data_IF_155029436096
#
_entry.id   IF_155029436096
#
_cell.length_a   1.000
_cell.length_b   1.000
_cell.length_c   1.000
_cell.angle_alpha   90.00
_cell.angle_beta   90.00
_cell.angle_gamma   90.00
#
_symmetry.space_group_name_H-M   'P 1'
#
loop_
_entity.id
_entity.type
_entity.pdbx_description
1 polymer ?
#
# COMPACT_ATOMS: atom_id res chain seq x y z
N UNK A 1 6.57 -20.31 15.89
CA UNK A 1 5.94 -18.81 14.99
C UNK A 1 6.37 -18.99 13.28
N UNK A 2 5.73 -18.85 12.55
CA UNK A 2 5.80 -18.86 10.53
C UNK A 2 5.76 -17.34 11.02
N UNK A 3 7.29 -16.48 10.48
CA UNK A 3 7.04 -15.51 9.70
C UNK A 3 7.66 -15.24 8.31
N UNK A 4 6.98 -14.10 7.76
CA UNK A 4 7.38 -13.73 6.24
C UNK A 4 7.62 -12.01 5.80
N UNK A 5 8.65 -12.23 5.22
CA UNK A 5 8.51 -10.89 4.92
C UNK A 5 8.40 -10.75 3.54
N UNK A 6 7.52 -9.81 3.13
CA UNK A 6 7.26 -10.08 1.66
C UNK A 6 7.27 -8.21 0.87
N UNK A 7 7.91 -8.31 -0.17
CA UNK A 7 7.25 -7.12 -1.05
C UNK A 7 7.12 -7.28 -2.46
N UNK A 8 6.65 -6.34 -3.36
CA UNK A 8 5.61 -6.05 -4.07
C UNK A 8 6.42 -5.12 -5.45
N UNK A 9 6.88 -5.60 -6.51
CA UNK A 9 7.21 -4.36 -7.55
C UNK A 9 6.71 -5.73 -9.26
N UNK A 10 5.67 -4.31 -9.51
CA UNK A 10 5.08 -4.86 -10.78
C UNK A 10 5.44 -3.71 -11.49
N UNK A 11 5.52 -4.24 -12.92
CA UNK A 11 6.17 -3.50 -13.72
C UNK A 11 4.93 -2.79 -15.00
N UNK A 12 3.73 -1.96 -13.97
CA UNK A 12 2.98 -1.38 -15.18
C UNK A 12 3.66 -0.64 -16.28
N UNK A 13 2.61 -1.17 -17.40
CA UNK A 13 3.46 -0.54 -18.56
C UNK A 13 3.31 0.95 -18.94
N UNK A 14 3.85 1.68 -19.45
CA UNK A 14 4.37 2.93 -19.19
C UNK A 14 2.90 3.86 -19.82
N UNK A 15 2.26 3.24 -20.84
CA UNK A 15 0.83 3.64 -21.57
C UNK A 15 -0.17 3.84 -20.72
N UNK A 16 -0.12 2.74 -19.06
CA UNK A 16 -0.96 2.29 -18.32
C UNK A 16 -0.98 3.22 -16.80
N UNK A 17 0.59 4.19 -16.63
CA UNK A 17 1.41 4.93 -16.31
C UNK A 17 0.64 6.38 -16.20
N UNK A 18 0.69 6.60 -17.48
CA UNK A 18 0.18 7.96 -17.99
C UNK A 18 -0.40 8.17 -17.93
N UNK A 19 -2.06 7.23 -17.89
CA UNK A 19 -3.08 7.85 -17.81
C UNK A 19 -3.39 8.54 -16.28
N UNK A 20 -2.44 7.99 -15.41
CA UNK A 20 -2.21 8.60 -14.10
C UNK A 20 -1.04 10.19 -13.57
N UNK A 21 -0.88 10.29 -15.22
CA UNK A 21 0.06 11.46 -15.22
C UNK A 21 -0.35 12.72 -15.01
N UNK A 22 -1.94 12.53 -16.36
CA UNK A 22 -2.58 13.21 -17.02
C UNK A 22 -3.89 13.99 -16.40
N UNK A 23 -3.94 13.54 -15.00
CA UNK A 23 -4.05 14.42 -13.61
C UNK A 23 -3.28 15.96 -12.96
N UNK A 24 -2.04 15.18 -13.10
CA UNK A 24 -0.93 16.23 -12.85
C UNK A 24 0.23 16.69 -13.90
N UNK A 25 -0.36 16.87 -14.52
CA UNK A 25 0.52 17.86 -15.30
C UNK A 25 0.71 19.71 -14.61
N UNK A 26 1.69 19.63 -14.17
CA UNK A 26 2.64 20.34 -13.77
C UNK A 26 3.79 20.14 -15.11
N UNK A 27 4.23 21.44 -15.68
CA UNK A 27 5.30 21.12 -16.41
C UNK A 27 6.20 21.18 -15.82
N UNK A 28 6.89 21.23 -14.62
CA UNK A 28 8.15 21.33 -14.00
C UNK A 28 8.07 20.43 -12.92
N UNK A 29 6.95 19.40 -12.87
CA UNK A 29 7.10 17.98 -12.58
C UNK A 29 7.97 16.87 -12.53
N UNK A 30 9.65 17.51 -11.94
CA UNK A 30 10.77 16.28 -11.89
C UNK A 30 10.36 15.11 -11.58
N UNK A 31 9.34 14.41 -10.70
CA UNK A 31 8.88 13.12 -10.36
C UNK A 31 7.42 12.85 -11.26
N UNK A 32 7.50 12.13 -12.01
CA UNK A 32 6.47 10.97 -13.05
C UNK A 32 6.48 10.41 -12.35
N UNK A 33 5.49 9.35 -12.59
CA UNK A 33 5.01 7.96 -11.98
C UNK A 33 6.26 7.25 -13.39
N UNK A 34 6.37 7.55 -14.61
CA UNK A 34 7.48 6.82 -14.61
C UNK A 34 9.11 6.76 -14.69
N UNK A 35 9.45 7.88 -14.35
CA UNK A 35 11.00 8.48 -13.78
C UNK A 35 11.02 7.63 -12.07
N UNK A 36 9.96 7.36 -11.46
CA UNK A 36 9.76 6.65 -10.18
C UNK A 36 9.96 5.04 -10.89
N UNK A 37 9.65 4.43 -11.84
CA UNK A 37 9.54 3.10 -11.97
C UNK A 37 10.76 3.22 -12.92
N UNK A 38 11.32 3.96 -13.22
CA UNK A 38 12.71 3.53 -13.94
C UNK A 38 14.18 3.71 -12.84
N UNK A 39 13.51 4.25 -12.09
CA UNK A 39 14.81 4.40 -10.90
C UNK A 39 14.53 3.36 -9.58
N UNK A 40 13.50 2.92 -9.82
CA UNK A 40 13.10 1.44 -9.28
C UNK A 40 13.38 0.30 -9.75
N UNK A 41 13.77 0.22 -11.49
CA UNK A 41 13.99 -0.82 -12.06
C UNK A 41 15.84 -0.53 -11.85
N UNK A 42 16.05 0.42 -12.50
CA UNK A 42 17.73 0.85 -11.71
C UNK A 42 18.29 0.44 -10.54
N UNK A 43 17.50 0.53 -9.50
CA UNK A 43 17.73 0.01 -8.31
C UNK A 43 17.39 -0.91 -7.86
N UNK A 44 16.93 -1.94 -8.75
CA UNK A 44 16.32 -2.91 -8.43
C UNK A 44 16.97 -3.81 -7.50
N UNK A 45 17.94 -4.79 -7.81
CA UNK A 45 18.61 -5.77 -7.14
C UNK A 45 19.19 -5.24 -5.59
N UNK A 46 19.66 -3.73 -5.58
CA UNK A 46 19.67 -3.42 -4.18
C UNK A 46 18.41 -3.01 -3.00
N UNK A 47 17.26 -2.73 -3.91
CA UNK A 47 16.22 -2.64 -3.32
C UNK A 47 15.59 -3.91 -2.69
N UNK A 48 15.96 -5.36 -3.67
CA UNK A 48 15.69 -6.37 -3.15
C UNK A 48 16.83 -6.98 -1.76
N UNK A 49 17.88 -7.02 -2.04
CA UNK A 49 19.22 -7.66 -1.30
C UNK A 49 18.81 -6.70 -0.24
N UNK A 50 18.53 -5.66 0.02
CA UNK A 50 18.45 -5.05 1.66
C UNK A 50 17.60 -5.32 1.93
N UNK A 51 16.35 -5.95 1.90
CA UNK A 51 14.87 -6.58 2.12
C UNK A 51 15.39 -8.09 2.58
N UNK A 52 16.41 -8.91 1.97
CA UNK A 52 16.62 -10.31 1.85
C UNK A 52 17.88 -10.13 2.89
N UNK A 53 18.33 -9.15 3.06
CA UNK A 53 19.81 -9.17 4.05
C UNK A 53 19.05 -8.77 5.66
N UNK A 54 18.07 -8.17 5.51
CA UNK A 54 17.20 -7.67 6.69
C UNK A 54 16.49 -9.03 7.19
N UNK A 55 15.48 -9.70 6.51
CA UNK A 55 14.55 -10.84 6.85
C UNK A 55 16.27 -12.08 7.40
N UNK A 56 17.00 -12.30 6.40
CA UNK A 56 18.15 -12.89 6.68
C UNK A 56 18.73 -12.74 8.05
N UNK A 57 18.75 -11.86 8.85
CA UNK A 57 19.69 -10.79 9.92
C UNK A 57 18.62 -10.96 11.12
N UNK A 58 17.65 -11.34 11.08
CA UNK A 58 15.96 -11.81 11.94
C UNK A 58 15.40 -12.82 11.77
N UNK A 59 16.30 -14.02 10.91
CA UNK A 59 16.00 -15.22 10.89
C UNK A 59 14.59 -15.63 10.29
N UNK A 60 13.87 -15.00 9.45
CA UNK A 60 12.38 -15.20 8.83
C UNK A 60 12.22 -14.92 7.21
N UNK A 61 11.30 -15.97 6.88
CA UNK A 61 11.46 -16.18 4.77
C UNK A 61 11.16 -14.52 4.33
N UNK A 62 11.71 -13.98 2.98
CA UNK A 62 11.48 -13.18 2.13
C UNK A 62 11.00 -13.68 1.11
N UNK A 63 10.00 -12.73 0.82
CA UNK A 63 9.32 -12.88 -1.11
C UNK A 63 9.57 -11.94 -1.40
N UNK A 64 9.65 -11.73 -2.84
CA UNK A 64 9.10 -10.56 -3.79
C UNK A 64 8.29 -11.31 -4.67
N UNK A 65 7.53 -10.63 -4.74
CA UNK A 65 6.10 -10.66 -5.36
C UNK A 65 6.46 -9.95 -6.85
N UNK A 66 6.66 -10.39 -8.55
CA UNK A 66 6.86 -9.52 -8.95
C UNK A 66 5.43 -9.73 -10.73
N UNK A 67 4.69 -10.95 -10.31
CA UNK A 67 3.99 -11.51 -11.20
C UNK A 67 2.18 -11.13 -10.01
N UNK A 68 1.04 -10.90 -11.04
CA UNK A 68 0.30 -10.32 -10.87
C UNK A 68 -1.15 -10.79 -12.06
N UNK A 69 -0.62 -11.07 -12.65
CA UNK A 69 -1.62 -11.61 -14.36
C UNK A 69 -2.88 -11.73 -13.59
N UNK A 70 -2.77 -13.48 -12.87
CA UNK A 70 -4.36 -13.68 -12.92
C UNK A 70 -4.89 -12.94 -12.18
N UNK A 71 -4.88 -12.11 -11.09
CA UNK A 71 -5.24 -11.25 -10.45
C UNK A 71 -5.79 -9.91 -11.34
N UNK A 72 -4.40 -9.32 -12.46
CA UNK A 72 -5.00 -8.34 -12.99
C UNK A 72 -6.22 -8.74 -13.97
N UNK A 73 -6.14 -10.12 -14.74
CA UNK A 73 -7.00 -10.27 -15.86
C UNK A 73 -8.43 -10.60 -14.76
N UNK A 74 -8.96 -10.63 -13.71
CA UNK A 74 -10.03 -11.02 -13.11
C UNK A 74 -10.66 -9.23 -13.15
N UNK A 75 -9.44 -8.41 -12.79
CA UNK A 75 -10.19 -6.82 -12.60
C UNK A 75 -10.38 -6.42 -13.78
N UNK A 76 -9.54 -6.51 -14.94
CA UNK A 76 -10.03 -6.08 -16.13
C UNK A 76 -10.95 -6.98 -16.82
N UNK A 77 -11.63 -8.10 -16.24
CA UNK A 77 -12.57 -8.36 -16.70
C UNK A 77 -13.93 -8.11 -15.97
N UNK A 78 -13.87 -7.71 -14.60
CA UNK A 78 -14.77 -7.40 -13.89
C UNK A 78 -15.27 -5.71 -13.68
N UNK A 79 -14.15 -5.01 -13.73
CA UNK A 79 -13.75 -3.78 -12.74
C UNK A 79 -13.06 -2.97 -14.03
N UNK A 80 -13.24 -3.07 -15.38
CA UNK A 80 -12.54 -2.35 -16.42
C UNK A 80 -12.34 -0.77 -16.30
N UNK A 81 -13.04 -0.53 -15.38
CA UNK A 81 -13.04 1.28 -15.18
C UNK A 81 -11.63 1.42 -14.21
N UNK A 82 -10.93 0.62 -13.28
CA UNK A 82 -9.74 0.61 -12.16
C UNK A 82 -8.48 0.55 -12.69
N UNK A 83 -7.79 1.47 -12.30
CA UNK A 83 -6.65 1.40 -12.93
C UNK A 83 -5.87 0.32 -12.56
N UNK A 84 -4.59 0.34 -13.43
CA UNK A 84 -3.45 -0.34 -13.10
C UNK A 84 -2.62 -0.14 -11.66
N UNK A 85 -2.39 1.23 -10.91
CA UNK A 85 -2.33 1.39 -9.91
C UNK A 85 -2.82 0.90 -8.44
N UNK A 86 -4.16 0.99 -8.69
CA UNK A 86 -5.13 0.67 -7.69
C UNK A 86 -5.37 -0.92 -7.73
N UNK A 87 -5.21 -1.51 -8.90
CA UNK A 87 -5.27 -2.80 -8.98
C UNK A 87 -3.83 -3.52 -8.35
N UNK A 88 -2.65 -2.53 -7.99
CA UNK A 88 -1.64 -3.17 -7.74
C UNK A 88 -1.89 -3.25 -6.26
N UNK A 89 -2.55 -1.86 -5.54
CA UNK A 89 -3.02 -1.75 -4.22
C UNK A 89 -3.65 -2.86 -3.43
N UNK A 90 -4.38 -3.55 -4.74
CA UNK A 90 -5.79 -4.17 -3.75
C UNK A 90 -4.72 -5.97 -3.87
N UNK A 91 -4.03 -5.62 -4.97
CA UNK A 91 -3.21 -6.67 -4.65
C UNK A 91 -2.38 -7.13 -3.31
N UNK A 92 -1.87 -6.04 -3.60
CA UNK A 92 -1.50 -6.24 -1.92
C UNK A 92 -2.19 -6.70 -0.46
N UNK A 93 -3.14 -6.17 -0.65
CA UNK A 93 -3.97 -6.54 0.19
C UNK A 93 -4.40 -7.81 0.05
N UNK A 94 -4.49 -8.55 -0.80
CA UNK A 94 -4.90 -10.02 -1.59
C UNK A 94 -3.42 -10.65 -1.16
N UNK A 95 -2.38 -10.73 -1.16
CA UNK A 95 -0.98 -10.93 -0.95
C UNK A 95 -0.73 -11.13 0.90
N UNK A 96 -1.34 -10.29 1.63
CA UNK A 96 -1.42 -10.65 3.15
C UNK A 96 -2.60 -11.52 3.13
N UNK A 97 -3.75 -11.96 2.85
CA UNK A 97 -4.22 -13.07 3.10
C UNK A 97 -3.91 -13.86 2.64
N UNK A 98 -3.39 -14.35 1.42
CA UNK A 98 -2.46 -15.56 0.81
C UNK A 98 -1.22 -15.71 1.88
N UNK A 99 -0.50 -14.48 2.21
CA UNK A 99 0.27 -15.41 3.09
C UNK A 99 -0.11 -15.62 4.26
N UNK A 100 -1.14 -14.60 4.88
CA UNK A 100 -1.90 -15.03 6.20
C UNK A 100 -2.14 -16.82 6.55
N UNK A 101 -2.67 -17.58 5.26
CA UNK A 101 -2.82 -18.68 5.25
C UNK A 101 -1.99 -19.78 5.41
N UNK A 102 -0.42 -19.49 5.62
CA UNK A 102 0.67 -20.21 5.81
C UNK A 102 1.41 -19.63 6.72
N UNK A 103 1.64 -18.38 7.24
CA UNK A 103 2.28 -18.06 8.08
C UNK A 103 1.38 -16.88 9.69
N UNK A 104 1.93 -17.23 10.53
CA UNK A 104 1.42 -16.63 11.53
C UNK A 104 1.05 -15.07 11.89
N UNK A 105 2.02 -14.49 10.87
CA UNK A 105 3.08 -13.07 11.38
C UNK A 105 2.84 -12.89 9.95
N UNK A 106 2.73 -11.64 9.12
CA UNK A 106 2.82 -10.97 7.85
C UNK A 106 3.53 -9.54 7.77
N UNK A 107 5.00 -9.67 7.82
CA UNK A 107 5.12 -8.18 7.13
C UNK A 107 5.43 -7.87 5.67
N UNK A 108 4.61 -6.85 5.22
CA UNK A 108 4.53 -5.90 3.87
C UNK A 108 5.79 -5.08 3.85
N UNK A 109 6.60 -4.78 3.58
CA UNK A 109 6.92 -3.72 2.97
C UNK A 109 7.31 -2.50 1.62
N UNK A 110 6.86 -1.81 1.00
CA UNK A 110 6.50 -1.25 -0.55
C UNK A 110 8.02 -1.43 -1.04
N UNK A 111 8.28 -1.08 -2.20
CA UNK A 111 9.18 -1.51 -2.95
C UNK A 111 10.70 -0.45 -2.68
N UNK A 112 10.10 0.17 -2.19
CA UNK A 112 11.55 1.79 -1.68
C UNK A 112 11.49 1.54 -0.65
N UNK A 113 11.10 0.32 0.57
CA UNK A 113 11.11 0.95 1.69
C UNK A 113 12.59 0.11 1.84
N UNK A 114 13.69 1.00 2.67
CA UNK A 114 14.78 0.20 2.82
C UNK A 114 14.61 0.13 4.24
N UNK A 115 14.89 -0.85 4.80
CA UNK A 115 15.31 -1.64 6.08
C UNK A 115 16.19 -1.25 6.85
N UNK A 116 16.70 0.41 7.87
CA UNK A 116 17.61 0.32 7.93
C UNK A 116 18.12 0.29 9.63
N UNK A 117 17.71 -1.24 10.38
CA UNK A 117 17.75 -1.32 11.53
C UNK A 117 18.25 -2.89 11.28
N UNK A 118 18.75 -3.59 12.51
CA UNK A 118 19.04 -4.93 12.87
C UNK A 118 17.82 -5.42 13.83
N UNK A 119 16.80 -4.13 14.23
CA UNK A 119 16.21 -4.81 15.19
C UNK A 119 15.11 -5.74 14.48
N UNK A 120 14.75 -6.72 15.10
CA UNK A 120 13.61 -7.68 14.68
C UNK A 120 11.81 -7.29 14.87
N UNK A 121 12.15 -6.82 13.86
CA UNK A 121 10.28 -6.07 13.58
C UNK A 121 9.33 -6.86 14.62
N UNK A 122 9.11 -8.07 14.23
CA UNK A 122 8.11 -8.86 15.05
C UNK A 122 8.55 -9.53 16.65
N UNK A 123 9.38 -8.74 17.13
CA UNK A 123 10.02 -8.38 18.82
C UNK A 123 9.42 -7.02 19.05
N UNK A 124 9.72 -6.42 18.42
CA UNK A 124 9.20 -4.76 18.62
C UNK A 124 8.32 -4.65 18.96
N UNK A 125 7.47 -4.79 17.39
CA UNK A 125 6.03 -4.53 17.48
C UNK A 125 5.18 -5.78 17.86
N UNK A 126 4.12 -5.49 18.63
CA UNK A 126 3.28 -6.32 19.37
C UNK A 126 2.08 -6.55 18.60
N UNK A 127 2.15 -7.28 17.09
CA UNK A 127 1.34 -7.51 16.43
C UNK A 127 -0.33 -8.38 16.83
N UNK A 128 0.08 -8.86 17.85
CA UNK A 128 -1.38 -9.64 19.00
C UNK A 128 -2.44 -8.43 19.26
N UNK A 129 -1.77 -6.96 19.20
CA UNK A 129 -2.96 -5.44 19.17
C UNK A 129 -3.55 -5.13 18.29
N UNK A 130 -3.02 -5.88 16.93
CA UNK A 130 -3.72 -5.26 15.87
C UNK A 130 -2.71 -5.12 14.56
N UNK A 131 -3.20 -4.72 13.91
CA UNK A 131 -2.55 -3.92 12.51
C UNK A 131 -1.69 -3.36 13.04
N UNK A 132 0.08 -3.19 12.63
CA UNK A 132 1.13 -2.37 12.35
C UNK A 132 1.01 -1.25 11.25
N UNK A 133 0.97 -0.59 10.65
CA UNK A 133 0.64 0.33 9.69
C UNK A 133 1.78 1.77 10.08
N UNK A 134 1.98 2.50 9.28
CA UNK A 134 2.71 4.06 9.11
C UNK A 134 1.39 5.06 9.66
N UNK A 135 1.64 5.63 10.71
CA UNK A 135 0.32 6.65 10.71
C UNK A 135 0.99 7.61 9.82
N UNK A 136 0.19 8.40 9.10
CA UNK A 136 0.13 9.93 8.21
C UNK A 136 -0.93 11.21 8.88
N UNK A 137 -1.09 11.35 10.14
CA UNK A 137 -1.41 12.29 10.38
C UNK A 137 -0.96 13.33 10.80
N UNK A 138 -0.22 13.89 10.74
CA UNK A 138 1.30 14.59 10.35
C UNK A 138 1.04 15.54 9.06
N UNK A 139 0.38 14.83 8.03
CA UNK A 139 0.18 15.27 7.00
C UNK A 139 -1.33 15.66 6.45
N UNK A 140 -1.81 15.78 7.78
CA UNK A 140 -3.30 15.77 7.18
C UNK A 140 -3.82 16.95 7.72
N UNK A 141 -4.46 17.94 7.22
CA UNK A 141 -4.95 19.49 7.83
C UNK A 141 -5.84 19.43 8.96
N UNK A 142 -6.17 20.38 10.06
CA UNK A 142 -6.49 20.03 10.77
C UNK A 142 -8.26 19.99 10.09
N UNK A 143 -9.18 19.42 11.34
CA UNK A 143 -10.67 18.91 10.39
C UNK A 143 -11.28 20.46 9.67
N UNK A 144 -11.32 21.90 10.50
CA UNK A 144 -11.85 22.72 10.06
C UNK A 144 -11.38 23.24 8.76
N UNK A 145 -9.86 23.04 8.21
CA UNK A 145 -9.44 23.32 7.21
C UNK A 145 -10.10 22.07 6.05
N UNK A 146 -10.26 20.90 6.63
CA UNK A 146 -10.98 19.80 5.27
C UNK A 146 -12.45 20.53 5.45
N UNK A 147 -13.34 20.69 6.09
CA UNK A 147 -14.32 20.53 5.87
C UNK A 147 -14.92 22.47 5.48
N UNK A 148 -13.86 23.24 5.36
CA UNK A 148 -13.84 24.29 4.65
C UNK A 148 -13.74 23.90 2.58
N UNK A 149 -12.82 23.16 2.90
CA UNK A 149 -12.22 22.41 1.54
C UNK A 149 -12.73 21.58 0.56
N UNK A 150 -13.50 20.73 1.17
CA UNK A 150 -14.37 19.72 1.11
C UNK A 150 -15.42 20.13 -0.07
N UNK A 151 -15.94 21.24 -0.18
CA UNK A 151 -16.97 21.66 -1.27
C UNK A 151 -15.96 22.33 -2.44
N UNK A 152 -14.99 22.36 -2.57
CA UNK A 152 -13.85 23.02 -3.68
C UNK A 152 -12.76 21.98 -4.43
N UNK A 153 -12.34 21.05 -3.94
CA UNK A 153 -11.04 20.22 -4.51
C UNK A 153 -11.03 19.12 -3.86
N UNK A 154 -11.52 18.36 -4.82
CA UNK A 154 -10.90 16.68 -4.95
C UNK A 154 -9.90 16.92 -6.16
N UNK A 155 -8.39 17.18 -5.52
CA UNK A 155 -6.89 17.52 -6.41
C UNK A 155 -6.65 15.67 -6.28
N UNK A 156 -6.70 15.40 -6.84
CA UNK A 156 -5.80 13.97 -6.95
C UNK A 156 -4.01 13.98 -6.02
N UNK A 157 -3.67 15.36 -5.86
CA UNK A 157 -2.72 15.46 -5.16
C UNK A 157 -2.87 15.56 -3.46
N UNK A 158 -4.28 15.85 -3.54
CA UNK A 158 -4.87 16.12 -2.06
C UNK A 158 -5.60 14.77 -1.37
N UNK A 159 -4.82 13.55 -1.85
CA UNK A 159 -5.23 12.00 -1.28
C UNK A 159 -5.39 12.09 0.08
N UNK A 160 -4.82 12.46 0.97
CA UNK A 160 -5.36 12.53 2.53
C UNK A 160 -6.13 13.19 3.02
N UNK A 161 -6.36 14.61 2.30
CA UNK A 161 -7.71 15.28 2.71
C UNK A 161 -8.53 14.78 2.30
N UNK A 162 -8.64 14.34 1.18
CA UNK A 162 -9.99 13.53 0.29
C UNK A 162 -10.27 12.53 0.84
N UNK A 163 -9.56 11.46 1.79
CA UNK A 163 -9.59 10.60 2.34
C UNK A 163 -10.65 10.84 3.64
N UNK A 164 -10.45 11.76 4.39
CA UNK A 164 -10.97 12.85 5.45
C UNK A 164 -12.39 12.98 4.93
N UNK A 165 -12.64 14.11 3.92
CA UNK A 165 -13.48 14.14 3.52
C UNK A 165 -14.95 13.48 2.88
N UNK A 166 -14.06 12.21 2.54
CA UNK A 166 -15.37 11.22 1.72
C UNK A 166 -15.47 10.37 3.57
N UNK A 167 -14.62 10.92 4.32
CA UNK A 167 -15.41 9.89 5.67
C UNK A 167 -16.15 10.95 6.48
N UNK A 168 -16.17 12.35 6.38
CA UNK A 168 -17.41 13.19 6.52
C UNK A 168 -18.39 13.01 5.91
N UNK A 169 -18.16 12.71 4.27
CA UNK A 169 -19.57 12.76 3.61
C UNK A 169 -20.57 11.45 4.01
N UNK A 170 -19.75 10.45 4.29
CA UNK A 170 -20.05 8.82 4.83
C UNK A 170 -20.58 9.19 6.29
N UNK A 171 -20.67 10.33 6.65
CA UNK A 171 -21.04 10.30 7.98
C UNK A 171 -20.07 9.73 9.58
N UNK A 172 -18.78 9.58 9.14
CA UNK A 172 -17.75 8.53 9.87
C UNK A 172 -16.94 9.29 10.60
N UNK A 173 -16.75 9.65 11.59
CA UNK A 173 -15.44 10.65 11.77
C UNK A 173 -14.53 10.77 11.25
N UNK A 174 -13.92 12.14 11.28
CA UNK A 174 -12.68 12.40 10.32
C UNK A 174 -11.50 12.31 11.54
N UNK A 175 -12.02 12.30 12.48
CA UNK A 175 -10.40 11.47 13.80
C UNK A 175 -9.80 10.38 13.55
N UNK A 176 -10.29 9.68 12.19
CA UNK A 176 -10.27 8.35 12.22
C UNK A 176 -8.58 8.42 11.43
N UNK A 177 -7.37 7.88 12.18
CA UNK A 177 -6.38 8.05 12.08
C UNK A 177 -5.91 7.68 10.45
N UNK A 178 -4.93 8.23 9.53
CA UNK A 178 -4.68 8.49 7.81
C UNK A 178 -3.41 7.41 7.85
N UNK A 179 -3.62 6.07 7.19
CA UNK A 179 -2.30 5.03 7.38
C UNK A 179 -1.76 5.43 5.90
N UNK A 180 -0.53 5.19 5.84
CA UNK A 180 0.19 4.61 5.13
C UNK A 180 0.48 3.05 4.94
N UNK A 181 0.04 2.97 3.65
CA UNK A 181 0.23 0.83 3.65
C UNK A 181 1.68 0.70 2.75
N UNK A 182 2.69 1.11 3.18
CA UNK A 182 3.80 1.01 2.51
C UNK A 182 4.74 -0.08 4.01
N UNK A 183 4.07 0.38 4.52
CA UNK A 183 4.71 -0.94 5.80
C UNK A 183 3.26 -1.38 6.56
N UNK A 184 3.26 -2.59 6.93
CA UNK A 184 2.11 -3.57 7.23
C UNK A 184 2.31 -4.76 8.03
N UNK A 185 1.98 -4.65 9.11
CA UNK A 185 2.74 -5.77 10.08
C UNK A 185 1.15 -6.36 10.32
N UNK A 186 0.77 -7.55 10.40
CA UNK A 186 -0.33 -7.89 11.07
C UNK A 186 -0.38 -9.31 10.90
N UNK A 187 -0.92 -9.86 12.04
CA UNK A 187 -0.86 -11.34 12.69
C UNK A 187 -2.01 -11.84 11.69
N UNK A 188 -2.09 -13.54 11.47
CA UNK A 188 -3.28 -14.34 10.60
C UNK A 188 -4.55 -14.18 11.43
N UNK A 189 -4.21 -13.73 13.16
CA UNK A 189 -5.67 -13.81 14.11
C UNK A 189 -6.59 -12.48 13.55
N UNK A 190 -5.61 -11.39 12.89
CA UNK A 190 -6.53 -10.02 12.33
C UNK A 190 -6.71 -9.84 11.15
N UNK A 191 -6.30 -10.83 10.24
CA UNK A 191 -6.39 -11.23 8.78
C UNK A 191 -7.27 -12.01 8.87
N UNK A 192 -7.78 -12.70 9.67
CA UNK A 192 -9.40 -13.65 9.64
C UNK A 192 -10.69 -12.89 10.37
N UNK A 193 -10.49 -11.97 11.01
CA UNK A 193 -11.45 -10.54 11.16
C UNK A 193 -11.25 -9.77 10.78
N UNK A 194 -10.38 -9.12 9.69
CA UNK A 194 -10.70 -8.46 8.45
C UNK A 194 -11.57 -9.39 7.51
N UNK A 195 -12.24 -8.94 7.24
CA UNK A 195 -13.65 -9.13 5.85
C UNK A 195 -13.01 -8.83 4.79
N UNK A 196 -12.08 -9.47 4.13
CA UNK A 196 -11.80 -9.15 2.77
C UNK A 196 -12.80 -9.32 2.07
N UNK A 197 -12.60 -8.19 1.24
CA UNK A 197 -13.73 -8.07 0.15
C UNK A 197 -14.71 -9.31 0.02
N UNK A 198 -16.03 -9.43 0.32
CA UNK A 198 -16.95 -10.12 -0.15
C UNK A 198 -17.63 -10.09 -1.41
N UNK A 199 -17.86 -8.60 -0.81
CA UNK A 199 -18.27 -8.03 -2.94
C UNK A 199 -17.98 -6.62 -2.69
N UNK A 200 -16.25 -6.87 -3.50
CA UNK A 200 -15.75 -6.05 -4.33
C UNK A 200 -16.42 -4.48 -4.73
N UNK A 201 -17.51 -4.84 -5.52
CA UNK A 201 -18.46 -4.17 -5.90
C UNK A 201 -18.65 -3.21 -5.05
N UNK A 202 -19.28 -3.66 -3.79
CA UNK A 202 -19.74 -2.87 -2.82
C UNK A 202 -18.67 -1.52 -1.97
N UNK A 203 -17.69 -1.92 -2.21
CA UNK A 203 -16.45 -1.73 -1.27
C UNK A 203 -15.84 -0.48 -2.41
N UNK A 204 -16.04 -0.38 -3.68
CA UNK A 204 -15.56 0.30 -4.37
C UNK A 204 -16.51 2.00 -5.09
#
# INVERSE_FOLDING_TARGET
MKRIIFSLFIDIPKAELDLFDDHIKKPDAVHTNYNTKNEFQINYQRLVDCKVEYAKSIGVDFKMVEDYTEYYKFFRKNYPEITSYNIVNFFKIHLLYEFGKKYDEVLYLDFDVVPNTNENFFEVWDLSKGICVLNNNERVSPIQKITERTQTIRSPNAKYYNAQAMLIEKGLSPTNDVINTGIVGISKKHLDQLEYFTDFKDDL
#
